data_IF_738488517211
#
_entry.id   IF_738488517211
#
_cell.length_a   1.000
_cell.length_b   1.000
_cell.length_c   1.000
_cell.angle_alpha   90.00
_cell.angle_beta   90.00
_cell.angle_gamma   90.00
#
_symmetry.space_group_name_H-M   'P 1'
#
loop_
_entity.id
_entity.type
_entity.pdbx_description
1 polymer ?
#
# COMPACT_ATOMS: atom_id res chain seq x y z
N UNK A 1 26.40 20.10 13.57
CA UNK A 1 25.71 20.50 13.96
C UNK A 1 25.04 20.25 15.71
N UNK A 2 24.96 20.85 16.83
CA UNK A 2 24.78 19.94 18.21
C UNK A 2 23.20 19.88 17.80
N UNK A 3 22.28 19.10 18.87
CA UNK A 3 21.03 18.38 18.31
C UNK A 3 20.96 19.28 19.45
N UNK A 4 19.56 19.84 19.32
CA UNK A 4 18.48 20.84 20.22
C UNK A 4 17.68 20.10 20.84
N UNK A 5 17.71 19.00 21.20
CA UNK A 5 16.83 18.01 21.99
C UNK A 5 18.35 17.85 23.30
N UNK A 6 19.56 17.07 22.82
CA UNK A 6 20.35 16.52 23.50
C UNK A 6 21.78 17.52 23.04
N UNK A 7 21.74 18.48 23.99
CA UNK A 7 22.58 19.58 23.68
C UNK A 7 24.24 19.46 24.17
N UNK A 8 24.45 17.84 24.41
CA UNK A 8 26.18 17.05 24.56
C UNK A 8 26.07 16.25 23.28
N UNK A 9 24.80 16.16 22.56
CA UNK A 9 25.41 14.99 21.16
C UNK A 9 25.50 16.15 19.81
N UNK A 10 26.72 15.60 18.93
CA UNK A 10 26.38 16.65 17.84
C UNK A 10 25.94 15.60 16.85
N UNK A 11 24.81 16.04 16.20
CA UNK A 11 24.76 15.51 14.56
C UNK A 11 25.29 14.66 13.89
N UNK A 12 25.28 13.76 13.16
CA UNK A 12 25.50 13.04 12.61
C UNK A 12 25.26 12.84 11.38
N UNK A 13 25.89 13.30 9.78
CA UNK A 13 25.70 13.04 8.28
C UNK A 13 25.05 11.92 7.95
N UNK A 14 23.97 11.11 7.65
CA UNK A 14 24.29 10.47 6.43
C UNK A 14 23.33 10.42 5.31
N UNK A 15 23.75 9.38 4.25
CA UNK A 15 22.99 9.61 3.35
C UNK A 15 22.03 8.29 3.29
N UNK A 16 20.61 9.00 3.25
CA UNK A 16 19.56 7.80 2.81
C UNK A 16 18.95 8.18 1.79
N UNK A 17 18.75 7.22 0.57
CA UNK A 17 17.89 6.78 -0.84
C UNK A 17 18.38 8.10 -1.50
N UNK A 18 19.85 8.80 -1.32
CA UNK A 18 20.00 10.01 -1.80
C UNK A 18 19.67 11.51 -1.22
N UNK A 19 19.10 11.42 -0.69
CA UNK A 19 18.37 12.63 0.76
C UNK A 19 20.04 12.65 1.99
N UNK A 20 20.41 13.76 1.70
CA UNK A 20 21.28 13.95 3.12
C UNK A 20 20.50 14.65 4.20
N UNK A 21 20.95 13.35 5.45
CA UNK A 21 20.25 13.50 6.68
C UNK A 21 21.20 14.05 8.32
N UNK A 22 20.89 14.67 8.63
CA UNK A 22 21.19 14.94 9.96
C UNK A 22 21.05 14.15 11.08
N UNK A 23 21.12 12.82 11.70
CA UNK A 23 20.47 12.25 12.65
C UNK A 23 21.25 12.31 14.11
N UNK A 24 20.57 12.22 15.26
CA UNK A 24 21.44 12.34 16.41
C UNK A 24 21.11 10.84 16.91
N UNK A 25 22.25 10.18 17.77
CA UNK A 25 22.40 8.90 17.74
C UNK A 25 21.63 8.73 19.21
N UNK A 26 21.94 9.64 19.64
CA UNK A 26 21.41 9.60 21.73
C UNK A 26 19.77 9.68 21.43
N UNK A 27 18.80 10.75 21.02
CA UNK A 27 17.63 11.13 20.72
C UNK A 27 16.67 10.27 19.34
N UNK A 28 17.56 9.76 18.26
CA UNK A 28 17.46 9.30 17.09
C UNK A 28 16.37 10.79 16.61
N UNK A 29 16.62 11.88 17.04
CA UNK A 29 16.12 13.16 15.64
C UNK A 29 16.37 13.48 14.69
N UNK A 30 15.71 13.37 13.96
CA UNK A 30 16.28 13.45 12.36
C UNK A 30 15.84 15.22 11.82
N UNK A 31 16.96 16.00 11.38
CA UNK A 31 16.86 16.97 11.49
C UNK A 31 17.27 16.80 9.59
N UNK A 32 16.34 18.05 8.59
CA UNK A 32 16.50 17.95 7.15
C UNK A 32 16.53 19.26 6.68
N UNK A 33 17.07 19.92 5.68
CA UNK A 33 16.89 21.42 5.23
C UNK A 33 15.89 21.75 4.49
N UNK A 34 15.57 22.76 3.94
CA UNK A 34 14.12 23.30 3.15
C UNK A 34 14.61 22.40 1.56
N UNK A 35 15.26 21.79 1.03
CA UNK A 35 15.40 21.14 -0.25
C UNK A 35 15.01 19.71 -0.18
N UNK A 36 15.35 18.83 1.17
CA UNK A 36 15.95 17.66 1.30
C UNK A 36 14.34 16.99 1.83
N UNK A 37 13.45 18.01 2.51
CA UNK A 37 12.44 17.68 2.78
C UNK A 37 11.59 17.36 1.52
N UNK A 38 11.28 18.07 0.64
CA UNK A 38 10.90 18.16 -0.72
C UNK A 38 10.92 16.66 -1.68
N UNK A 39 12.54 16.39 -1.46
CA UNK A 39 13.29 15.57 -2.19
C UNK A 39 12.61 14.14 -1.35
N UNK A 40 12.39 14.06 -0.32
CA UNK A 40 11.94 12.93 0.50
C UNK A 40 10.43 12.81 0.32
N UNK A 41 10.06 13.49 0.15
CA UNK A 41 8.88 13.41 0.18
C UNK A 41 7.82 13.13 -1.31
N UNK A 42 8.89 13.39 -2.22
CA UNK A 42 8.65 13.15 -4.24
C UNK A 42 8.91 11.85 -4.23
N UNK A 43 9.70 10.90 -3.18
CA UNK A 43 10.41 9.88 -3.39
C UNK A 43 9.31 8.75 -2.40
N UNK A 44 8.77 9.10 -1.47
CA UNK A 44 7.78 8.58 -0.63
C UNK A 44 6.70 8.21 -1.41
N UNK A 45 6.32 8.94 -1.88
CA UNK A 45 5.11 9.20 -2.92
C UNK A 45 5.42 8.29 -4.02
N UNK A 46 6.13 8.16 -4.63
CA UNK A 46 6.80 7.08 -5.88
C UNK A 46 7.19 5.22 -5.11
N UNK A 47 7.18 5.56 -4.34
CA UNK A 47 7.69 4.21 -3.49
C UNK A 47 6.37 3.69 -2.94
N UNK A 48 5.39 4.41 -2.94
CA UNK A 48 3.97 4.00 -2.23
C UNK A 48 3.14 3.76 -3.30
N UNK A 49 3.18 2.36 -3.60
CA UNK A 49 2.10 1.02 -4.09
C UNK A 49 2.86 -0.10 -4.54
N UNK A 50 2.76 -1.14 -3.66
CA UNK A 50 3.48 -2.45 -4.48
C UNK A 50 1.86 -2.09 -5.56
N UNK A 51 2.81 -2.55 -6.97
CA UNK A 51 2.38 -2.49 -8.16
C UNK A 51 1.13 -3.67 -7.68
N UNK A 52 -0.19 -3.42 -7.40
CA UNK A 52 -1.18 -4.69 -7.42
C UNK A 52 -1.20 -5.29 -9.05
N UNK A 53 -0.36 -7.03 -8.55
CA UNK A 53 -0.16 -7.83 -10.06
C UNK A 53 -1.72 -7.78 -10.44
N UNK A 54 -1.47 -7.02 -11.57
CA UNK A 54 -2.95 -6.80 -12.55
C UNK A 54 -3.22 -8.60 -12.90
N UNK A 55 -4.07 -8.83 -12.06
CA UNK A 55 -4.79 -10.56 -12.01
C UNK A 55 -5.00 -10.74 -13.59
N UNK A 56 -4.32 -11.27 -14.11
CA UNK A 56 -4.66 -12.17 -15.33
C UNK A 56 -5.88 -12.06 -15.39
N UNK A 57 -6.55 -11.88 -16.70
CA UNK A 57 -8.00 -12.27 -16.93
C UNK A 57 -8.08 -13.38 -16.72
N UNK A 58 -9.70 -14.32 -16.49
CA UNK A 58 -9.87 -15.69 -15.98
C UNK A 58 -9.89 -16.10 -17.76
N UNK A 59 -9.11 -17.28 -17.90
CA UNK A 59 -9.23 -18.06 -19.09
C UNK A 59 -10.41 -18.94 -19.02
N UNK A 60 -10.97 -18.52 -19.58
CA UNK A 60 -12.89 -19.18 -19.87
C UNK A 60 -12.01 -20.53 -20.35
N UNK A 61 -11.83 -21.47 -19.42
CA UNK A 61 -12.02 -22.94 -20.16
C UNK A 61 -13.72 -23.35 -20.13
N UNK A 62 -13.70 -23.71 -21.85
CA UNK A 62 -15.25 -24.35 -22.16
C UNK A 62 -15.64 -25.40 -22.21
N UNK A 63 -15.97 -25.94 -20.92
CA UNK A 63 -16.45 -27.41 -21.09
C UNK A 63 -17.37 -27.59 -19.71
N UNK A 64 -18.54 -27.89 -20.17
CA UNK A 64 -18.96 -28.98 -19.83
C UNK A 64 -20.65 -28.43 -20.67
N UNK A 65 -21.08 -29.31 -21.91
CA UNK A 65 -22.55 -29.31 -22.52
C UNK A 65 -22.94 -30.03 -21.57
N UNK A 66 -24.11 -30.35 -20.54
CA UNK A 66 -24.67 -30.51 -19.92
C UNK A 66 -26.49 -30.30 -20.94
N UNK A 67 -26.25 -31.79 -21.52
CA UNK A 67 -27.85 -32.25 -22.52
C UNK A 67 -28.72 -32.62 -21.32
N UNK A 68 -29.99 -31.95 -21.65
CA UNK A 68 -31.18 -32.20 -20.95
C UNK A 68 -31.20 -31.96 -19.65
N UNK A 69 -32.71 -31.37 -19.82
CA UNK A 69 -34.19 -31.78 -19.34
C UNK A 69 -34.83 -30.49 -18.67
N UNK A 70 -36.15 -30.52 -19.18
CA UNK A 70 -37.55 -30.51 -18.24
C UNK A 70 -37.75 -29.26 -18.24
N UNK A 71 -38.92 -28.47 -19.28
CA UNK A 71 -40.00 -27.87 -18.84
C UNK A 71 -40.09 -26.70 -17.53
N UNK A 72 -40.16 -25.46 -17.89
CA UNK A 72 -41.53 -24.97 -16.20
C UNK A 72 -41.30 -23.57 -16.49
N UNK A 73 -42.37 -22.80 -16.68
CA UNK A 73 -42.79 -21.76 -16.61
C UNK A 73 -42.56 -20.81 -15.08
N UNK A 74 -41.59 -19.96 -15.10
CA UNK A 74 -41.86 -19.68 -13.25
C UNK A 74 -41.43 -18.75 -13.17
N UNK A 75 -42.05 -17.25 -12.44
CA UNK A 75 -41.78 -15.43 -12.43
C UNK A 75 -40.64 -15.83 -11.14
N UNK A 76 -39.60 -14.66 -10.81
CA UNK A 76 -39.38 -14.39 -9.19
C UNK A 76 -38.12 -13.98 -9.27
N UNK A 77 -38.15 -12.73 -8.85
CA UNK A 77 -37.28 -11.82 -8.09
C UNK A 77 -35.98 -13.44 -6.81
N UNK A 78 -34.69 -13.23 -6.88
CA UNK A 78 -34.37 -12.93 -5.51
C UNK A 78 -32.71 -12.39 -5.49
N UNK A 79 -32.41 -11.25 -5.75
CA UNK A 79 -30.67 -10.74 -5.07
C UNK A 79 -30.37 -10.89 -3.62
N UNK A 80 -30.00 -11.75 -3.29
CA UNK A 80 -29.15 -11.81 -1.93
C UNK A 80 -28.19 -11.82 -1.72
N UNK A 81 -27.78 -10.08 -1.36
CA UNK A 81 -27.48 -9.87 -0.42
C UNK A 81 -26.04 -10.77 0.41
N UNK A 82 -25.06 -9.81 0.29
CA UNK A 82 -23.38 -9.85 0.47
C UNK A 82 -23.06 -10.15 1.88
N UNK A 83 -24.33 -9.80 2.58
CA UNK A 83 -23.80 -9.43 4.53
C UNK A 83 -24.88 -10.30 5.13
N UNK A 84 -24.54 -11.76 5.41
CA UNK A 84 -25.00 -12.73 5.70
C UNK A 84 -23.49 -13.31 6.37
N UNK A 85 -22.16 -13.07 5.99
CA UNK A 85 -20.94 -13.85 6.18
C UNK A 85 -19.95 -12.66 7.57
N UNK A 86 -20.83 -11.85 7.99
CA UNK A 86 -20.02 -10.67 8.72
C UNK A 86 -20.29 -10.97 9.85
N UNK A 87 -21.39 -11.97 10.50
CA UNK A 87 -21.60 -12.10 11.87
C UNK A 87 -21.47 -13.59 12.33
N UNK A 88 -20.51 -14.00 12.08
CA UNK A 88 -20.10 -15.50 12.83
C UNK A 88 -18.66 -14.63 12.87
#
# INVERSE_FOLDING_TARGET
>A
MKCPVCPDSTLVMSDRQGVEIDYCPQCRGVWLDRGELDKLVDRAASQGAPQSVQSAPPQRRPDFVDSDQHRGYGYGHKRKSWLSDIFD
#
